data_IF_278385076621
#
_entry.id   IF_278385076621
#
_cell.length_a   1.000
_cell.length_b   1.000
_cell.length_c   1.000
_cell.angle_alpha   90.00
_cell.angle_beta   90.00
_cell.angle_gamma   90.00
#
_symmetry.space_group_name_H-M   'P 1'
#
loop_
_entity.id
_entity.type
_entity.pdbx_description
1 polymer ?
#
# COMPACT_ATOMS: atom_id res chain seq x y z
N UNK A 1 -1.62 -11.37 6.92
CA UNK A 1 -1.35 -10.88 5.51
C UNK A 1 -2.70 -9.86 5.20
N UNK A 2 -2.04 -8.56 4.87
CA UNK A 2 -2.80 -7.33 4.47
C UNK A 2 -3.19 -6.96 2.98
N UNK A 3 -4.12 -5.97 2.31
CA UNK A 3 -3.81 -5.84 1.06
C UNK A 3 -4.23 -4.50 0.90
N UNK A 4 -3.79 -4.00 -0.27
CA UNK A 4 -3.64 -2.59 -0.73
C UNK A 4 -4.44 -2.47 -1.67
N UNK A 5 -5.81 -2.11 -2.10
CA UNK A 5 -6.37 -1.38 -3.34
C UNK A 5 -6.03 -0.48 -3.94
N UNK A 6 -5.80 -0.61 -5.00
CA UNK A 6 -5.12 0.58 -5.57
C UNK A 6 -6.43 0.98 -6.74
N UNK A 7 -7.08 2.05 -6.84
CA UNK A 7 -7.94 2.77 -7.92
C UNK A 7 -9.19 1.61 -7.85
N UNK A 8 -9.36 0.49 -6.67
CA UNK A 8 -10.65 -0.34 -7.12
C UNK A 8 -10.24 -1.54 -8.40
N UNK A 9 -8.80 -1.34 -8.79
CA UNK A 9 -8.98 -2.59 -9.80
C UNK A 9 -7.45 -3.10 -9.61
N UNK A 10 -6.54 -2.88 -8.37
CA UNK A 10 -5.67 -3.37 -8.54
C UNK A 10 -5.48 -3.72 -6.44
N UNK A 11 -5.39 -5.47 -6.71
CA UNK A 11 -4.90 -5.61 -5.46
C UNK A 11 -3.61 -5.95 -4.86
N UNK A 12 -3.22 -5.63 -4.36
CA UNK A 12 -1.92 -5.94 -3.56
C UNK A 12 -1.81 -6.35 -2.43
N UNK A 13 -0.92 -7.73 -1.81
CA UNK A 13 -0.91 -8.34 -0.69
C UNK A 13 0.45 -8.14 -0.25
N UNK A 14 0.23 -7.47 1.22
CA UNK A 14 1.17 -6.76 1.70
C UNK A 14 1.21 -7.70 3.02
N UNK A 15 2.23 -7.82 3.93
CA UNK A 15 2.24 -8.30 5.28
C UNK A 15 1.39 -7.45 6.18
N UNK A 16 0.63 -7.19 7.75
CA UNK A 16 -0.30 -6.08 8.25
C UNK A 16 0.90 -5.17 8.91
N UNK A 17 2.18 -5.71 9.13
CA UNK A 17 3.04 -5.29 9.59
C UNK A 17 3.61 -3.61 8.67
N UNK A 18 4.13 -4.12 7.31
CA UNK A 18 4.63 -3.16 6.51
C UNK A 18 3.43 -2.52 5.96
N UNK A 19 2.35 -2.61 5.81
CA UNK A 19 0.99 -2.42 5.40
C UNK A 19 0.45 -0.83 6.15
N UNK A 20 0.51 -1.45 7.63
CA UNK A 20 0.24 -0.65 8.41
C UNK A 20 0.98 0.88 8.59
N UNK A 21 2.34 0.20 8.57
CA UNK A 21 3.74 1.80 8.62
C UNK A 21 3.50 2.57 7.15
N UNK A 22 2.84 1.45 5.93
CA UNK A 22 2.74 2.75 4.66
C UNK A 22 1.58 3.39 4.78
N UNK A 23 0.13 2.69 5.44
CA UNK A 23 -0.86 3.56 5.62
C UNK A 23 -0.69 5.17 6.43
N UNK A 24 0.48 4.71 7.76
CA UNK A 24 1.28 5.79 7.88
C UNK A 24 1.90 7.02 7.07
N UNK A 25 2.35 6.79 6.30
CA UNK A 25 3.56 7.81 5.11
C UNK A 25 2.63 7.79 3.93
N UNK A 26 1.48 6.97 4.02
CA UNK A 26 1.24 7.46 2.31
C UNK A 26 -0.61 8.51 3.09
N UNK A 27 -0.75 8.35 3.69
CA UNK A 27 -1.55 8.92 3.98
C UNK A 27 -1.51 10.45 4.65
N UNK A 28 -0.07 10.83 5.55
CA UNK A 28 0.51 12.04 5.67
C UNK A 28 0.80 13.01 4.44
N UNK A 29 1.23 11.86 3.37
CA UNK A 29 2.07 12.33 1.94
C UNK A 29 0.85 13.27 1.33
N UNK A 30 -0.16 11.93 0.99
CA UNK A 30 -1.64 12.34 0.38
C UNK A 30 -2.14 13.50 1.32
N UNK A 31 -2.18 13.45 2.69
CA UNK A 31 -2.69 14.71 3.27
C UNK A 31 -2.44 16.41 2.84
N UNK A 32 -0.96 16.01 2.44
CA UNK A 32 -0.11 17.32 2.23
C UNK A 32 -0.55 17.39 0.15
N UNK A 33 -1.18 16.50 -0.12
CA UNK A 33 -0.97 16.39 -1.94
C UNK A 33 -0.38 16.48 -2.45
N UNK A 34 0.87 15.65 -1.63
CA UNK A 34 2.37 15.17 -2.48
C UNK A 34 1.63 13.92 -3.31
N UNK A 35 2.14 13.79 -4.75
CA UNK A 35 2.32 12.62 -5.59
C UNK A 35 3.27 12.63 -5.57
N UNK A 36 3.59 10.96 -5.51
CA UNK A 36 4.91 9.93 -5.34
C UNK A 36 4.48 8.90 -5.99
N UNK A 37 6.08 7.86 -6.17
CA UNK A 37 6.18 6.52 -6.48
C UNK A 37 5.96 6.13 -5.05
N UNK A 38 5.53 4.97 -4.85
CA UNK A 38 6.15 3.72 -4.03
C UNK A 38 6.53 3.01 -4.92
N UNK A 39 7.57 1.85 -3.82
CA UNK A 39 8.47 0.54 -4.67
C UNK A 39 7.98 -0.26 -2.87
N UNK A 40 7.91 -1.19 -3.26
CA UNK A 40 8.10 -2.61 -2.74
C UNK A 40 8.97 -3.96 -3.04
N UNK A 41 9.59 -4.49 -2.31
CA UNK A 41 10.43 -6.11 -2.25
C UNK A 41 9.14 -6.65 -2.67
N UNK A 42 8.92 -7.27 -3.85
CA UNK A 42 7.68 -8.58 -3.99
C UNK A 42 8.57 -9.65 -3.05
N UNK A 43 7.35 -10.48 -2.35
CA UNK A 43 8.22 -11.63 -1.93
C UNK A 43 8.81 -12.83 -2.66
N UNK A 44 9.39 -13.43 -2.24
CA UNK A 44 9.79 -14.64 -3.14
C UNK A 44 8.51 -15.33 -3.72
N UNK A 45 7.75 -15.95 -3.00
CA UNK A 45 7.04 -16.29 -3.79
C UNK A 45 6.30 -15.55 -4.77
N UNK A 46 6.47 -14.72 -5.09
CA UNK A 46 5.77 -13.95 -6.08
C UNK A 46 7.47 -13.29 -7.62
N UNK A 47 8.12 -14.09 -6.92
CA UNK A 47 9.26 -13.98 -7.99
C UNK A 47 10.24 -13.17 -7.23
N UNK A 48 10.13 -12.21 -6.39
CA UNK A 48 11.47 -11.56 -5.73
C UNK A 48 11.64 -10.46 -6.22
N UNK A 49 11.05 -9.81 -7.13
CA UNK A 49 11.32 -8.73 -7.75
C UNK A 49 10.72 -7.51 -7.18
N UNK A 50 11.22 -6.54 -7.64
CA UNK A 50 10.19 -5.27 -7.19
C UNK A 50 8.97 -4.35 -8.12
N UNK A 51 8.15 -4.12 -6.85
CA UNK A 51 7.02 -2.61 -8.05
C UNK A 51 6.62 -1.73 -7.74
N UNK A 52 6.36 -1.12 -8.18
CA UNK A 52 6.38 0.14 -7.72
C UNK A 52 5.16 1.09 -8.48
N UNK A 53 4.03 1.57 -7.88
CA UNK A 53 2.46 2.22 -8.12
C UNK A 53 3.14 3.94 -8.10
N UNK A 54 1.92 4.43 -8.68
CA UNK A 54 1.86 5.55 -8.68
C UNK A 54 0.68 6.30 -7.99
N UNK A 55 1.12 7.27 -6.67
CA UNK A 55 0.16 7.97 -5.92
C UNK A 55 -0.34 9.16 -5.85
N UNK A 56 -1.59 9.29 -5.97
CA UNK A 56 -1.81 10.67 -6.26
C UNK A 56 -2.75 10.49 -5.25
N UNK A 57 -3.30 12.22 -5.02
CA UNK A 57 -4.62 12.36 -4.18
C UNK A 57 -5.92 11.84 -4.73
N UNK A 58 -5.59 11.62 -5.78
CA UNK A 58 -7.58 11.34 -6.69
C UNK A 58 -7.21 10.37 -7.00
N UNK A 59 -6.67 9.00 -6.63
CA UNK A 59 -6.73 7.55 -6.83
C UNK A 59 -7.02 7.05 -5.39
N UNK A 60 -8.27 6.51 -5.43
CA UNK A 60 -9.09 5.81 -4.69
C UNK A 60 -7.98 4.63 -3.93
N UNK A 61 -7.60 5.00 -2.51
CA UNK A 61 -6.71 3.55 -1.51
C UNK A 61 -7.51 2.94 -1.31
N UNK A 62 -7.70 1.91 -0.80
CA UNK A 62 -8.35 0.87 0.43
C UNK A 62 -6.99 0.17 1.49
N UNK A 63 -7.24 0.35 2.63
CA UNK A 63 -6.24 -0.69 3.33
C UNK A 63 -6.83 -1.73 3.39
N UNK A 64 -6.83 -2.98 3.80
CA UNK A 64 -7.52 -3.95 4.26
C UNK A 64 -6.61 -5.14 5.29
N UNK A 65 -6.58 -4.96 6.44
CA UNK A 65 -5.38 -5.45 7.34
C UNK A 65 -6.55 -6.75 7.79
N UNK A 66 -5.62 -8.16 7.93
CA UNK A 66 -5.94 -9.39 7.95
C UNK A 66 -6.54 -9.57 9.43
N UNK A 67 -6.14 -8.66 10.66
CA UNK A 67 -6.45 -8.38 11.81
C UNK A 67 -7.01 -7.41 12.19
N UNK A 68 -8.44 -7.62 13.21
CA UNK A 68 -9.41 -6.40 13.41
C UNK A 68 -8.55 -5.22 14.75
N UNK A 69 -7.62 -5.55 15.05
CA UNK A 69 -6.85 -5.04 16.02
C UNK A 69 -6.16 -3.62 15.24
N UNK A 70 -5.87 -2.30 16.53
CA UNK A 70 -5.51 -1.87 15.66
C UNK A 70 -3.73 -1.80 15.82
N UNK A 71 -3.06 -1.49 14.59
CA UNK A 71 -1.84 -1.81 14.26
C UNK A 71 -0.41 -0.50 14.80
#
# INVERSE_FOLDING_TARGET
MGKLLYSSTMEIDIDDRPLAHLHIIISERLRNKERFFFSWKDSVHAGGGRSSIWLDPTIPLLFSFSSSQPV
#
